data_IF_613197388822
#
_entry.id   IF_613197388822
#
_cell.length_a   1.000
_cell.length_b   1.000
_cell.length_c   1.000
_cell.angle_alpha   90.00
_cell.angle_beta   90.00
_cell.angle_gamma   90.00
#
_symmetry.space_group_name_H-M   'P 1'
#
loop_
_entity.id
_entity.type
_entity.pdbx_description
1 polymer ?
#
# COMPACT_ATOMS: atom_id res chain seq x y z
N UNK A 1 -0.64 5.60 13.45
CA UNK A 1 -1.81 4.72 14.18
C UNK A 1 -1.47 3.18 13.74
N UNK A 2 -2.11 2.41 13.71
CA UNK A 2 -2.10 1.06 13.23
C UNK A 2 -3.28 0.10 13.14
N UNK A 3 -4.10 -0.13 12.15
CA UNK A 3 -5.10 -1.32 11.90
C UNK A 3 -4.23 -2.40 11.69
N UNK A 4 -5.27 -3.94 11.89
CA UNK A 4 -4.59 -5.26 11.60
C UNK A 4 -6.11 -5.94 11.02
N UNK A 5 -5.96 -5.96 9.58
CA UNK A 5 -7.07 -7.02 9.13
C UNK A 5 -6.78 -7.94 8.50
N UNK A 6 -7.87 -8.91 7.95
CA UNK A 6 -7.72 -10.22 7.44
C UNK A 6 -7.11 -9.52 5.92
N UNK A 7 -5.88 -10.59 5.07
CA UNK A 7 -5.48 -10.13 4.31
C UNK A 7 -6.30 -10.10 3.13
N UNK A 8 -7.48 -10.94 3.14
CA UNK A 8 -8.84 -10.70 2.07
C UNK A 8 -9.85 -9.93 2.42
N UNK A 9 -9.37 -8.83 3.00
CA UNK A 9 -10.19 -7.37 3.06
C UNK A 9 -9.80 -6.86 1.83
N UNK A 10 -11.00 -6.18 1.07
CA UNK A 10 -10.94 -5.84 -0.30
C UNK A 10 -10.31 -3.85 0.48
N UNK A 11 -9.46 -3.19 -0.21
CA UNK A 11 -9.19 -1.90 -0.28
C UNK A 11 -9.91 -1.14 -0.10
N UNK A 12 -11.50 -1.57 -0.65
CA UNK A 12 -12.45 -0.26 -0.67
C UNK A 12 -12.79 -0.54 0.64
N UNK A 13 -13.28 -1.28 1.18
CA UNK A 13 -13.74 -1.91 2.88
C UNK A 13 -12.41 -1.48 3.77
N UNK A 14 -11.41 -1.58 3.45
CA UNK A 14 -10.61 -0.55 4.17
C UNK A 14 -10.63 0.54 4.44
N UNK A 15 -10.90 1.27 3.35
CA UNK A 15 -10.55 2.82 3.38
C UNK A 15 -11.71 3.45 4.15
N UNK A 16 -13.30 2.63 4.27
CA UNK A 16 -14.48 3.07 4.36
C UNK A 16 -14.23 2.79 6.21
N UNK A 17 -13.72 1.83 6.50
CA UNK A 17 -13.30 1.56 7.85
C UNK A 17 -12.50 2.49 8.74
N UNK A 18 -11.41 3.13 8.00
CA UNK A 18 -10.02 3.87 8.03
C UNK A 18 -11.29 5.01 8.55
N UNK A 19 -11.78 5.78 7.34
CA UNK A 19 -12.32 7.18 7.26
C UNK A 19 -13.23 7.38 8.32
N UNK A 20 -14.01 6.28 8.94
CA UNK A 20 -14.96 6.11 10.25
C UNK A 20 -13.94 6.43 11.40
N UNK A 21 -12.44 5.70 11.39
CA UNK A 21 -11.68 6.07 12.79
C UNK A 21 -10.80 7.71 12.47
N UNK A 22 -11.42 8.26 11.40
CA UNK A 22 -10.75 9.69 11.02
C UNK A 22 -9.19 9.08 10.68
N UNK A 23 -8.81 7.78 9.83
CA UNK A 23 -7.60 7.52 9.52
C UNK A 23 -7.50 7.48 8.11
N UNK A 24 -5.93 7.61 7.33
CA UNK A 24 -6.05 7.02 5.92
C UNK A 24 -5.01 6.55 5.97
N UNK A 25 -4.62 5.38 4.34
CA UNK A 25 -3.46 5.25 4.07
C UNK A 25 -2.41 6.35 3.28
N UNK A 26 -1.46 6.12 4.14
CA UNK A 26 -0.89 7.56 2.94
C UNK A 26 -0.24 7.65 2.02
N UNK A 27 -0.89 6.44 0.82
CA UNK A 27 -1.02 6.24 -0.55
C UNK A 27 -1.54 5.29 -0.33
N UNK A 28 -2.77 5.04 -1.98
CA UNK A 28 -3.16 4.33 -2.11
C UNK A 28 -3.31 3.69 -3.83
N UNK A 29 -3.29 2.26 -4.36
CA UNK A 29 -3.50 1.91 -5.72
C UNK A 29 -4.58 2.50 -6.39
N UNK A 30 -4.49 2.64 -7.74
CA UNK A 30 -5.64 3.02 -8.47
C UNK A 30 -7.02 2.38 -8.59
N UNK A 31 -6.90 1.15 -8.49
CA UNK A 31 -7.74 0.00 -8.09
C UNK A 31 -8.22 -0.54 -6.93
N UNK A 32 -9.20 -0.21 -6.34
CA UNK A 32 -9.63 -0.66 -4.86
C UNK A 32 -10.52 -2.16 -4.63
N UNK A 33 -10.79 -2.68 -5.63
CA UNK A 33 -11.78 -4.07 -6.14
C UNK A 33 -10.57 -4.86 -5.40
N UNK A 34 -9.79 -4.98 -4.59
CA UNK A 34 -8.36 -5.85 -4.71
C UNK A 34 -7.68 -6.44 -3.44
N UNK A 35 -8.05 -7.41 -2.72
CA UNK A 35 -7.50 -8.19 -1.49
C UNK A 35 -6.54 -7.25 -1.12
N UNK A 36 -6.63 -7.16 0.07
CA UNK A 36 -5.14 -6.46 0.93
C UNK A 36 -3.57 -7.44 0.41
N UNK A 37 -4.01 -8.52 0.91
CA UNK A 37 -3.03 -9.61 0.68
C UNK A 37 -2.26 -9.78 -0.88
N UNK A 38 -2.95 -9.76 -1.44
CA UNK A 38 -2.56 -9.58 -3.52
C UNK A 38 -2.34 -8.37 -3.59
N UNK A 39 -2.19 -7.25 -2.96
CA UNK A 39 -2.43 -5.59 -2.91
C UNK A 39 -0.63 -5.59 -2.48
N UNK A 40 -0.31 -6.12 -1.60
CA UNK A 40 1.03 -6.20 -1.00
C UNK A 40 1.84 -6.60 -1.63
N UNK A 41 1.58 -8.45 -1.75
CA UNK A 41 2.33 -9.64 -2.61
C UNK A 41 2.68 -9.11 -3.71
N UNK A 42 1.89 -8.26 -4.45
CA UNK A 42 2.63 -7.78 -5.87
C UNK A 42 3.09 -6.45 -6.05
N UNK A 43 3.54 -5.91 -5.03
CA UNK A 43 4.03 -4.90 -5.15
C UNK A 43 3.21 -3.73 -5.27
N UNK A 44 1.88 -3.25 -5.61
CA UNK A 44 1.02 -2.79 -5.69
C UNK A 44 1.30 -1.15 -4.73
N UNK A 45 1.08 -0.36 -6.02
CA UNK A 45 1.78 1.30 -5.70
C UNK A 45 1.18 2.08 -6.30
N UNK A 46 1.30 3.51 -6.25
CA UNK A 46 0.71 4.55 -6.65
C UNK A 46 1.46 5.86 -7.09
N UNK A 47 1.39 7.31 -7.59
CA UNK A 47 2.54 8.00 -7.97
C UNK A 47 2.73 8.86 -6.22
N UNK A 48 3.84 9.39 -6.23
CA UNK A 48 4.43 10.56 -5.29
C UNK A 48 6.15 10.10 -4.70
N UNK A 49 6.52 10.92 -5.26
CA UNK A 49 7.49 10.43 -5.20
C UNK A 49 8.83 10.67 -3.52
N UNK A 50 8.08 10.99 -2.74
CA UNK A 50 8.05 10.27 -0.94
C UNK A 50 7.36 9.23 -0.57
N UNK A 51 6.42 8.84 -1.43
CA UNK A 51 5.86 7.53 -0.82
C UNK A 51 6.52 6.18 -1.31
N UNK A 52 6.74 5.31 -0.40
CA UNK A 52 6.66 3.82 -0.87
C UNK A 52 5.74 3.01 -1.61
N UNK A 53 5.73 1.85 -1.92
CA UNK A 53 4.61 0.91 -2.17
C UNK A 53 3.63 0.91 -0.59
N UNK A 54 2.21 -0.15 -1.34
CA UNK A 54 1.59 -0.22 -0.40
C UNK A 54 2.09 -1.17 0.71
N UNK A 55 3.42 -1.90 0.19
CA UNK A 55 3.78 -3.00 1.22
C UNK A 55 4.83 -2.18 2.16
N UNK A 56 5.19 -0.98 1.90
CA UNK A 56 6.46 -0.21 2.67
C UNK A 56 5.48 0.16 4.10
N UNK A 57 3.78 0.33 3.79
CA UNK A 57 3.11 0.88 5.15
C UNK A 57 2.57 -0.28 6.19
N UNK A 58 3.11 -1.38 5.81
CA UNK A 58 2.76 -2.88 6.13
C UNK A 58 4.33 -3.30 7.42
N UNK A 59 3.49 -2.94 8.94
CA UNK A 59 4.47 -3.21 9.91
C UNK A 59 4.31 -4.58 10.53
N UNK A 60 3.39 -5.35 10.21
CA UNK A 60 3.37 -6.80 10.79
C UNK A 60 2.70 -7.67 9.51
N UNK A 61 2.76 -9.06 9.64
CA UNK A 61 1.53 -9.84 9.15
C UNK A 61 1.89 -11.47 9.27
N UNK A 62 0.35 -12.00 9.56
CA UNK A 62 0.82 -13.26 9.95
C UNK A 62 1.00 -14.83 8.31
N UNK A 63 2.09 -15.19 8.12
CA UNK A 63 2.07 -15.85 7.21
C UNK A 63 1.97 -17.19 7.09
N UNK A 64 0.86 -17.92 6.42
CA UNK A 64 1.04 -19.78 6.59
C UNK A 64 1.54 -20.47 5.46
N UNK A 65 2.88 -21.12 5.68
CA UNK A 65 3.65 -21.57 4.59
C UNK A 65 2.66 -22.88 4.10
N UNK A 66 3.61 -23.35 3.21
CA UNK A 66 3.18 -24.63 2.54
C UNK A 66 3.31 -26.09 3.36
N UNK A 67 3.94 -25.79 4.12
CA UNK A 67 3.57 -26.73 5.39
C UNK A 67 2.39 -26.82 6.76
N UNK A 68 1.47 -25.54 6.18
CA UNK A 68 0.60 -25.06 7.46
C UNK A 68 1.05 -24.77 8.45
N UNK A 69 2.66 -24.05 8.35
CA UNK A 69 3.30 -23.36 9.95
C UNK A 69 2.29 -22.04 9.85
N UNK A 70 2.10 -21.39 10.81
CA UNK A 70 1.54 -20.30 10.92
C UNK A 70 2.97 -19.49 11.42
N UNK A 71 3.15 -18.25 11.01
CA UNK A 71 4.70 -17.57 10.98
C UNK A 71 4.10 -15.78 11.73
N UNK A 72 4.30 -15.35 12.70
CA UNK A 72 4.12 -14.09 12.72
C UNK A 72 5.25 -13.71 11.95
N UNK A 73 5.46 -12.33 11.63
CA UNK A 73 6.50 -11.27 11.14
C UNK A 73 6.09 -9.88 11.45
N UNK A 74 7.50 -9.76 11.69
CA UNK A 74 7.42 -8.34 12.03
C UNK A 74 8.93 -7.45 11.59
N UNK A 75 9.38 -6.33 12.33
CA UNK A 75 10.68 -6.24 11.95
C UNK A 75 11.18 -6.83 13.13
N UNK A 76 10.64 -7.02 14.38
CA UNK A 76 11.22 -7.49 15.33
C UNK A 76 11.05 -9.05 15.74
N UNK A 77 10.22 -10.14 15.00
CA UNK A 77 9.90 -11.60 14.62
C UNK A 77 9.81 -11.72 13.27
N UNK A 78 11.13 -12.95 13.45
CA UNK A 78 10.91 -13.55 11.54
C UNK A 78 11.65 -12.22 10.84
N UNK A 79 12.35 -11.63 11.04
CA UNK A 79 12.55 -10.23 10.34
C UNK A 79 12.76 -10.57 8.78
N UNK A 80 13.84 -11.57 8.34
CA UNK A 80 13.93 -11.97 6.79
C UNK A 80 12.71 -12.57 5.96
N UNK A 81 11.84 -13.11 6.75
CA UNK A 81 10.58 -13.66 6.24
C UNK A 81 9.65 -12.57 5.98
N UNK A 82 9.23 -11.91 7.05
CA UNK A 82 8.90 -10.28 7.11
C UNK A 82 9.01 -9.83 5.88
N UNK A 83 10.65 -8.92 5.99
CA UNK A 83 10.99 -8.61 4.61
C UNK A 83 10.63 -9.27 2.94
N UNK A 84 10.58 -10.75 2.59
CA UNK A 84 10.16 -11.14 1.98
C UNK A 84 8.73 -11.38 1.97
N UNK A 85 7.74 -11.49 2.29
CA UNK A 85 6.69 -11.59 2.64
C UNK A 85 5.80 -10.53 2.23
N UNK A 86 6.63 -9.24 2.73
CA UNK A 86 5.80 -7.92 1.93
C UNK A 86 5.88 -7.63 0.73
N UNK A 87 6.23 -8.73 -0.64
CA UNK A 87 6.02 -8.70 -1.87
C UNK A 87 6.83 -10.38 -2.24
N UNK A 88 5.59 -11.21 -1.85
CA UNK A 88 5.70 -12.62 -2.02
C UNK A 88 5.67 -13.47 -3.32
N UNK A 89 4.97 -12.39 -4.19
CA UNK A 89 4.36 -12.87 -5.55
C UNK A 89 3.18 -14.52 -5.53
N UNK A 90 2.55 -14.60 -4.32
CA UNK A 90 2.03 -15.58 -3.87
C UNK A 90 3.57 -17.14 -3.38
N UNK A 91 4.33 -16.82 -3.76
CA UNK A 91 5.57 -17.96 -3.72
C UNK A 91 5.88 -18.21 -2.27
N UNK A 92 5.60 -17.51 -1.32
CA UNK A 92 6.20 -17.85 0.26
C UNK A 92 5.42 -18.66 1.13
N UNK A 93 4.15 -18.21 0.27
CA UNK A 93 2.38 -19.08 1.18
C UNK A 93 1.33 -17.64 1.23
N UNK A 94 0.53 -18.04 2.00
CA UNK A 94 -0.76 -17.52 2.22
C UNK A 94 -0.89 -16.50 3.30
N UNK A 95 -0.60 -15.24 3.07
CA UNK A 95 -0.75 -14.18 4.18
C UNK A 95 -2.20 -13.79 4.29
N UNK A 96 -2.13 -14.38 6.22
CA UNK A 96 -3.54 -14.47 6.73
C UNK A 96 -4.12 -13.19 7.11
N UNK A 97 -3.36 -11.96 7.82
CA UNK A 97 -3.61 -11.23 8.33
C UNK A 97 -2.81 -10.32 8.39
N UNK A 98 -2.54 -8.60 8.12
CA UNK A 98 -1.85 -7.97 7.73
C UNK A 98 -1.86 -6.55 8.93
N UNK A 99 -1.23 -5.96 9.29
CA UNK A 99 -0.59 -4.70 10.06
C UNK A 99 -0.45 -3.32 9.37
N UNK A 100 -0.98 -2.54 9.52
CA UNK A 100 -0.72 -1.14 8.24
C UNK A 100 -0.43 -0.18 9.39
N UNK A 101 0.44 0.31 9.18
CA UNK A 101 0.69 2.13 9.48
C UNK A 101 -0.06 3.35 8.66
N UNK A 102 -1.23 3.47 9.62
CA UNK A 102 -1.94 4.71 9.08
C UNK A 102 -1.64 5.60 9.01
N UNK A 103 -2.19 7.14 8.47
CA UNK A 103 -2.23 8.19 8.89
C UNK A 103 -3.46 8.69 9.34
N UNK A 104 -3.68 10.34 9.63
CA UNK A 104 -4.58 10.83 9.59
C UNK A 104 -5.47 11.23 8.87
N UNK A 105 -6.50 11.53 8.60
CA UNK A 105 -7.57 11.18 7.84
C UNK A 105 -7.18 12.96 6.92
N UNK A 106 -7.10 12.53 5.39
CA UNK A 106 -6.82 14.00 4.62
C UNK A 106 -7.65 13.71 3.57
N UNK A 107 -7.73 15.47 2.51
CA UNK A 107 -8.54 15.20 1.47
C UNK A 107 -7.37 15.55 0.28
N UNK A 108 -7.61 14.91 -0.54
CA UNK A 108 -6.72 15.31 -1.85
C UNK A 108 -7.81 16.04 -2.81
N UNK A 109 -6.94 16.96 -3.73
CA UNK A 109 -7.81 17.92 -4.66
C UNK A 109 -7.17 17.33 -6.23
N UNK A 110 -8.14 16.98 -6.59
CA UNK A 110 -7.18 16.22 -8.16
C UNK A 110 -7.49 16.81 -9.41
N UNK A 111 -6.46 17.22 -9.79
CA UNK A 111 -6.60 17.84 -11.14
C UNK A 111 -6.13 17.71 -12.19
N UNK A 112 -6.86 17.47 -13.25
CA UNK A 112 -6.97 16.63 -14.50
C UNK A 112 -7.07 17.91 -15.54
N UNK A 113 -5.80 17.90 -17.05
CA UNK A 113 -6.09 18.47 -18.28
C UNK A 113 -4.52 18.20 -18.92
N UNK A 114 -5.23 18.35 -20.11
CA UNK A 114 -4.48 17.24 -21.55
C UNK A 114 -3.54 18.28 -21.66
N UNK A 115 -2.09 17.49 -21.72
CA UNK A 115 -0.60 17.94 -22.38
C UNK A 115 -0.13 17.12 -23.38
N UNK A 116 0.84 17.68 -24.01
CA UNK A 116 1.64 16.77 -24.79
C UNK A 116 2.73 16.58 -23.87
N UNK A 117 3.41 14.72 -24.14
CA UNK A 117 4.26 14.36 -23.50
C UNK A 117 5.50 15.43 -23.37
N UNK A 118 5.80 15.96 -24.54
CA UNK A 118 7.17 16.57 -24.91
C UNK A 118 6.54 17.80 -23.24
N UNK A 119 5.67 18.54 -23.57
CA UNK A 119 5.49 19.58 -22.39
C UNK A 119 5.65 19.23 -21.14
N UNK A 120 5.10 18.18 -20.71
CA UNK A 120 4.97 17.56 -19.56
C UNK A 120 6.67 17.23 -19.05
N UNK A 121 7.16 16.84 -19.84
CA UNK A 121 9.11 16.18 -19.77
C UNK A 121 9.22 17.47 -19.59
N UNK A 122 9.62 18.38 -20.01
CA UNK A 122 9.97 19.92 -19.71
C UNK A 122 9.76 20.26 -18.70
N UNK A 123 8.53 20.35 -18.16
CA UNK A 123 8.37 20.78 -16.60
C UNK A 123 8.22 19.68 -15.61
N UNK A 124 8.76 18.44 -16.01
CA UNK A 124 8.82 17.62 -15.23
C UNK A 124 8.39 17.60 -13.57
N UNK A 125 9.90 18.10 -13.40
CA UNK A 125 10.25 18.71 -12.00
C UNK A 125 9.65 19.55 -11.46
N UNK A 126 8.50 20.62 -12.45
CA UNK A 126 7.57 21.68 -11.40
C UNK A 126 6.25 20.60 -11.14
N UNK A 127 5.83 19.67 -11.89
CA UNK A 127 4.76 19.07 -11.43
C UNK A 127 5.22 17.95 -10.28
N UNK A 128 6.63 17.57 -10.45
CA UNK A 128 6.68 16.83 -9.23
C UNK A 128 7.03 17.28 -7.86
N UNK A 129 6.96 19.21 -8.04
CA UNK A 129 7.32 19.34 -6.64
C UNK A 129 6.39 19.87 -6.25
N UNK A 130 5.06 20.38 -7.49
CA UNK A 130 4.15 21.36 -7.13
C UNK A 130 3.13 20.65 -6.46
N UNK A 131 3.23 18.55 -6.46
CA UNK A 131 1.88 18.31 -6.49
C UNK A 131 2.46 16.71 -5.48
N UNK A 132 2.28 16.63 -4.49
CA UNK A 132 2.51 15.46 -3.84
C UNK A 132 2.28 13.93 -4.39
N UNK A 133 1.41 13.86 -4.93
CA UNK A 133 0.84 12.87 -6.43
C UNK A 133 0.91 13.56 -7.31
N UNK A 134 1.84 12.56 -8.55
CA UNK A 134 1.54 13.16 -9.94
C UNK A 134 1.86 12.10 -11.09
N UNK A 135 0.50 12.03 -12.10
CA UNK A 135 0.69 11.00 -13.23
C UNK A 135 0.41 11.75 -14.70
N UNK A 136 1.03 11.57 -15.73
CA UNK A 136 0.76 11.67 -16.90
C UNK A 136 0.76 10.59 -17.48
#
# INVERSE_FOLDING_TARGET
QQVTVEAGMLLSDLNEELASLGLALSNIGAVSDVALGGVIGTGTHNTGIQHGILATQVVALTLMTAAGEILECSESVNREIFQAARLHLGALGVILSVTIQCVPAFRIELQQFPQTLREVLNDLDIHLKQSEYFRF
#
